data_IF_574014446001
#
_entry.id   IF_574014446001
#
_cell.length_a   1.000
_cell.length_b   1.000
_cell.length_c   1.000
_cell.angle_alpha   90.00
_cell.angle_beta   90.00
_cell.angle_gamma   90.00
#
_symmetry.space_group_name_H-M   'P 1'
#
loop_
_entity.id
_entity.type
_entity.pdbx_description
1 polymer ?
#
# COMPACT_ATOMS: atom_id res chain seq x y z
N UNK A 1 4.60 -17.32 11.80
CA UNK A 1 5.19 -16.57 10.77
C UNK A 1 5.05 -15.09 10.86
N UNK A 2 6.08 -13.95 10.80
CA UNK A 2 5.71 -12.65 10.91
C UNK A 2 5.42 -12.62 9.33
N UNK A 3 4.39 -11.79 8.55
CA UNK A 3 3.98 -11.00 7.52
C UNK A 3 4.99 -9.71 7.67
N UNK A 4 6.00 -10.32 6.01
CA UNK A 4 7.22 -9.02 5.93
C UNK A 4 6.24 -7.59 5.88
N UNK A 5 6.95 -6.52 5.85
CA UNK A 5 6.35 -5.29 5.59
C UNK A 5 5.43 -4.85 4.95
N UNK A 6 6.44 -5.64 3.35
CA UNK A 6 5.80 -5.49 1.99
C UNK A 6 4.27 -5.78 1.98
N UNK A 7 3.76 -6.86 2.88
CA UNK A 7 2.39 -8.04 2.37
C UNK A 7 1.46 -6.65 3.16
N UNK A 8 2.25 -6.53 4.36
CA UNK A 8 1.28 -5.39 5.67
C UNK A 8 1.49 -4.00 4.14
N UNK A 9 2.13 -3.31 4.18
CA UNK A 9 1.54 -2.48 3.22
C UNK A 9 0.41 -2.06 1.84
N UNK A 10 0.53 -3.70 1.04
CA UNK A 10 -0.03 -3.47 -0.27
C UNK A 10 -1.24 -4.33 0.44
N UNK A 11 -1.56 -4.62 1.52
CA UNK A 11 -2.72 -5.33 2.19
C UNK A 11 -3.55 -4.05 2.73
N UNK A 12 -2.96 -3.07 3.55
CA UNK A 12 -3.15 -2.30 3.85
C UNK A 12 -3.79 -0.53 2.91
N UNK A 13 -3.60 -1.53 2.00
CA UNK A 13 -3.53 -0.14 0.62
C UNK A 13 -4.79 -1.12 -0.20
N UNK A 14 -4.91 -2.14 -0.09
CA UNK A 14 -6.01 -3.02 -0.55
C UNK A 14 -7.60 -2.68 0.06
N UNK A 15 -7.77 -1.90 0.92
CA UNK A 15 -8.85 -1.70 1.96
C UNK A 15 -9.41 -0.12 1.38
N UNK A 16 -8.51 0.48 1.21
CA UNK A 16 -9.12 1.92 0.61
C UNK A 16 -8.89 1.95 -0.76
N UNK A 17 -9.70 2.91 -1.49
CA UNK A 17 -9.09 3.30 -2.91
C UNK A 17 -7.98 4.18 -2.81
N UNK A 18 -7.86 5.20 -2.30
CA UNK A 18 -6.84 6.04 -1.98
C UNK A 18 -6.37 6.05 -0.42
N UNK A 19 -4.96 6.33 -0.26
CA UNK A 19 -4.18 5.94 0.75
C UNK A 19 -3.09 6.87 1.46
N UNK A 20 -2.94 7.59 2.14
CA UNK A 20 -1.48 8.06 2.64
C UNK A 20 -0.59 7.19 3.24
N UNK A 21 0.46 7.48 3.31
CA UNK A 21 1.94 6.58 3.78
C UNK A 21 2.13 6.80 5.69
N UNK A 22 1.17 8.01 6.40
CA UNK A 22 1.07 7.93 7.50
C UNK A 22 -0.41 6.87 7.83
N UNK A 23 -1.54 7.08 7.24
CA UNK A 23 -2.58 5.91 7.13
C UNK A 23 -1.93 4.43 7.19
N UNK A 24 -1.37 4.21 6.08
CA UNK A 24 -0.90 3.08 5.95
C UNK A 24 0.01 2.54 7.32
N UNK A 25 1.25 3.37 7.77
CA UNK A 25 1.89 3.33 8.72
C UNK A 25 0.92 2.97 10.09
N UNK A 26 0.00 3.98 10.43
CA UNK A 26 -0.63 3.65 11.21
C UNK A 26 -1.48 2.74 11.38
N UNK A 27 -2.01 1.70 10.73
CA UNK A 27 -3.17 0.83 10.20
C UNK A 27 -2.26 -0.49 10.11
N UNK A 28 -0.70 -0.71 10.14
CA UNK A 28 -0.14 -1.98 9.88
C UNK A 28 0.46 -1.74 10.74
N UNK A 29 0.63 -0.96 12.29
CA UNK A 29 1.70 -0.65 13.23
C UNK A 29 3.11 -0.67 12.06
N UNK A 30 3.79 0.11 11.27
CA UNK A 30 4.86 0.16 11.08
C UNK A 30 5.41 1.24 10.99
N UNK A 31 6.87 1.57 10.99
CA UNK A 31 7.02 2.74 10.89
C UNK A 31 7.21 3.57 9.52
N UNK A 32 6.83 4.79 9.55
CA UNK A 32 6.33 5.70 8.07
C UNK A 32 7.60 5.56 7.45
N UNK A 33 8.88 5.69 7.66
CA UNK A 33 9.93 5.90 6.71
C UNK A 33 10.14 4.65 6.03
N UNK A 34 9.89 3.17 6.99
CA UNK A 34 10.07 1.92 5.71
C UNK A 34 8.31 1.93 4.76
N UNK A 35 7.82 2.83 5.38
CA UNK A 35 6.68 2.54 4.56
C UNK A 35 6.46 3.82 2.93
N UNK A 36 7.28 4.74 3.63
CA UNK A 36 7.42 5.58 2.17
C UNK A 36 8.72 5.03 1.11
N UNK A 37 9.42 4.79 1.69
CA UNK A 37 10.51 3.77 1.22
C UNK A 37 9.86 2.80 0.02
N UNK A 38 9.19 2.00 0.72
CA UNK A 38 8.52 1.11 0.07
C UNK A 38 7.45 1.29 -0.81
N UNK A 39 6.62 2.55 -0.95
CA UNK A 39 5.84 3.06 -1.29
C UNK A 39 7.04 3.53 -2.75
N UNK A 40 7.76 4.38 -1.97
CA UNK A 40 8.37 4.62 -3.65
C UNK A 40 9.20 3.59 -4.49
N UNK A 41 9.02 2.42 -3.85
CA UNK A 41 9.87 1.44 -4.75
C UNK A 41 8.72 0.79 -5.78
N UNK A 42 7.43 0.69 -5.19
CA UNK A 42 6.06 0.49 -6.03
C UNK A 42 5.65 1.63 -6.69
N UNK A 43 5.74 2.53 -6.23
CA UNK A 43 5.89 3.84 -7.19
C UNK A 43 6.94 3.55 -8.72
N UNK A 44 7.60 3.34 -8.60
CA UNK A 44 9.17 3.58 -9.54
C UNK A 44 8.38 2.61 -10.58
N UNK A 45 8.23 1.14 -9.65
CA UNK A 45 7.94 -0.17 -10.54
C UNK A 45 6.53 -0.01 -11.14
N UNK A 46 5.79 0.81 -10.82
CA UNK A 46 4.17 1.14 -11.61
C UNK A 46 3.13 0.19 -10.78
N UNK A 47 3.54 -0.16 -9.84
CA UNK A 47 2.17 -0.60 -9.16
C UNK A 47 1.16 -0.25 -8.63
N UNK A 48 1.57 1.36 -8.00
CA UNK A 48 1.04 2.27 -7.47
C UNK A 48 1.03 3.59 -8.09
N UNK A 49 0.38 4.63 -8.03
CA UNK A 49 0.42 5.34 -8.35
C UNK A 49 0.06 6.91 -7.55
N UNK A 50 0.07 7.84 -7.95
CA UNK A 50 0.25 9.34 -7.05
C UNK A 50 -1.15 10.05 -7.22
N UNK A 51 -2.40 9.72 -6.83
CA UNK A 51 -4.08 10.60 -7.22
C UNK A 51 -3.47 11.83 -6.93
N UNK A 52 -3.00 12.45 -5.43
CA UNK A 52 -3.00 13.86 -5.40
C UNK A 52 -1.79 13.79 -4.23
N UNK A 53 -1.45 14.87 -3.98
CA UNK A 53 0.25 15.08 -2.40
C UNK A 53 0.19 14.27 -1.42
N UNK A 54 0.42 13.33 -1.73
CA UNK A 54 0.98 12.49 -0.56
C UNK A 54 0.14 11.32 -0.68
N UNK A 55 -0.70 11.12 -1.23
CA UNK A 55 -1.72 10.00 -1.80
C UNK A 55 -1.48 9.42 -2.46
N UNK A 56 -1.68 7.82 -2.25
CA UNK A 56 -1.31 6.47 -3.36
C UNK A 56 -2.56 5.79 -3.48
N UNK A 57 -2.55 4.95 -5.15
CA UNK A 57 -3.62 4.22 -5.43
C UNK A 57 -3.06 3.12 -6.19
N UNK A 58 -3.79 2.23 -6.15
CA UNK A 58 -3.28 1.12 -7.12
C UNK A 58 -3.40 1.44 -8.50
N UNK A 59 -2.19 1.20 -9.70
CA UNK A 59 -2.64 1.15 -10.80
C UNK A 59 -3.92 0.13 -11.47
N UNK A 60 -3.80 -0.98 -10.66
CA UNK A 60 -4.84 -2.23 -11.15
C UNK A 60 -6.14 -2.54 -10.09
N UNK A 61 -6.83 -2.14 -10.59
CA UNK A 61 -7.94 -2.55 -9.89
C UNK A 61 -8.30 -4.00 -9.95
N UNK A 62 -8.30 -4.81 -10.59
CA UNK A 62 -7.83 -6.35 -10.25
C UNK A 62 -7.01 -6.75 -9.65
N UNK A 63 -5.96 -6.52 -9.38
CA UNK A 63 -4.67 -6.74 -8.60
C UNK A 63 -5.06 -5.98 -7.15
N UNK A 64 -6.05 -4.87 -7.11
CA UNK A 64 -6.51 -4.52 -5.80
C UNK A 64 -7.32 -5.35 -5.23
N UNK A 65 -8.49 -5.79 -6.38
CA UNK A 65 -9.85 -6.88 -5.88
C UNK A 65 -9.14 -8.14 -5.51
N UNK A 66 -8.22 -8.73 -6.08
CA UNK A 66 -7.34 -10.22 -6.05
C UNK A 66 -6.99 -10.14 -4.99
N UNK A 67 -6.07 -9.01 -4.11
CA UNK A 67 -5.53 -9.01 -2.88
C UNK A 67 -6.18 -8.71 -1.73
N UNK A 68 -7.48 -7.92 -1.94
CA UNK A 68 -8.46 -7.73 -1.04
C UNK A 68 -8.99 -9.01 -0.68
N UNK A 69 -9.61 -10.12 -1.72
CA UNK A 69 -10.12 -11.41 -1.15
C UNK A 69 -9.32 -12.13 -1.08
N UNK A 70 -7.88 -12.24 -0.95
CA UNK A 70 -6.38 -13.10 -0.52
C UNK A 70 -6.31 -12.96 0.63
N UNK A 71 -6.86 -11.92 1.52
CA UNK A 71 -6.65 -11.78 2.60
C UNK A 71 -7.49 -10.99 3.63
N UNK A 72 -8.67 -11.17 3.08
CA UNK A 72 -9.95 -11.04 3.88
C UNK A 72 -10.16 -11.81 4.78
#
# INVERSE_FOLDING_TARGET
>A
MMQSTEIKVVKTMAVSDVIGPKEIADAGNMKLNEVTALLQTLLDKGIVRKKERGQYQFTDNMFKTWLNRAYS
#
